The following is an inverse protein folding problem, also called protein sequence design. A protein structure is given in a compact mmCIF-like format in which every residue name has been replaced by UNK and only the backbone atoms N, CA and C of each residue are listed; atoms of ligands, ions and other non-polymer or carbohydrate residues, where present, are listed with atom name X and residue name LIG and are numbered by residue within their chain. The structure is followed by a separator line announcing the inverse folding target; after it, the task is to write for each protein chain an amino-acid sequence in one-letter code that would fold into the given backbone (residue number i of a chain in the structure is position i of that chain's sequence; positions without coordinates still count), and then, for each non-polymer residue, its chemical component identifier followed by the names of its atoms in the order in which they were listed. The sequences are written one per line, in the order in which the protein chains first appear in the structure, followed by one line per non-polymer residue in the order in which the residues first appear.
data_IF_307484645826
#
_entry.id   IF_307484645826
#
_cell.length_a   1.000
_cell.length_b   1.000
_cell.length_c   1.000
_cell.angle_alpha   90.00
_cell.angle_beta   90.00
_cell.angle_gamma   90.00
#
_symmetry.space_group_name_H-M   'P 1'
#
loop_
_entity.id
_entity.type
_entity.pdbx_description
1 polymer ?
#
# COMPACT_ATOMS: atom_id res chain seq x y z
N UNK A 1 27.45 -61.52 -11.10
CA UNK A 1 26.68 -60.80 -9.91
C UNK A 1 26.29 -59.63 -10.57
N UNK A 2 25.57 -59.02 -11.38
CA UNK A 2 24.94 -57.84 -11.76
C UNK A 2 24.12 -56.55 -11.16
N UNK A 3 24.71 -55.88 -10.79
CA UNK A 3 23.72 -55.09 -9.69
C UNK A 3 22.98 -54.36 -10.82
N UNK A 4 21.88 -54.15 -10.99
CA UNK A 4 20.51 -53.41 -11.26
C UNK A 4 21.19 -52.27 -10.69
N UNK A 5 21.66 -51.04 -10.97
CA UNK A 5 21.19 -49.83 -10.05
C UNK A 5 20.04 -49.36 -11.01
N UNK A 6 19.17 -49.02 -9.47
CA UNK A 6 17.46 -48.93 -10.04
C UNK A 6 18.15 -47.25 -9.83
N UNK A 7 18.46 -46.61 -10.98
CA UNK A 7 17.96 -44.80 -11.01
C UNK A 7 16.80 -44.23 -10.51
N UNK A 8 16.77 -44.11 -9.25
CA UNK A 8 15.16 -43.26 -9.49
C UNK A 8 15.44 -42.28 -9.90
N UNK A 9 14.62 -41.92 -10.75
CA UNK A 9 14.25 -40.62 -11.60
C UNK A 9 13.86 -39.58 -10.61
N UNK A 10 14.89 -39.22 -10.31
CA UNK A 10 14.82 -36.74 -9.55
C UNK A 10 13.50 -36.44 -10.26
N UNK A 11 12.30 -36.41 -9.83
CA UNK A 11 11.47 -35.42 -9.74
C UNK A 11 11.97 -33.93 -10.45
N UNK A 12 12.10 -33.57 -11.41
CA UNK A 12 12.35 -32.27 -11.55
C UNK A 12 11.40 -31.79 -12.14
N UNK A 13 10.88 -30.57 -11.74
CA UNK A 13 9.93 -29.22 -12.32
C UNK A 13 10.98 -28.44 -12.97
N UNK A 14 10.46 -27.89 -14.40
CA UNK A 14 11.02 -27.33 -15.69
C UNK A 14 10.53 -25.99 -15.77
N UNK A 15 10.27 -25.48 -16.54
CA UNK A 15 10.03 -23.78 -17.28
C UNK A 15 10.06 -24.61 -19.01
N UNK A 16 9.14 -24.96 -19.33
CA UNK A 16 9.33 -24.92 -20.92
C UNK A 16 9.17 -23.89 -21.64
N UNK A 17 7.78 -23.24 -21.49
CA UNK A 17 7.38 -22.03 -22.32
C UNK A 17 6.63 -20.66 -21.63
N UNK A 18 7.20 -20.07 -22.04
CA UNK A 18 6.80 -18.33 -21.59
C UNK A 18 5.72 -17.98 -22.93
N UNK A 19 4.94 -17.63 -21.79
CA UNK A 19 3.20 -16.99 -22.62
C UNK A 19 3.35 -15.52 -22.25
N UNK A 20 3.45 -14.66 -23.73
CA UNK A 20 3.78 -13.22 -23.58
C UNK A 20 2.31 -12.93 -23.89
N UNK A 21 1.09 -12.05 -23.70
CA UNK A 21 0.45 -10.99 -23.63
C UNK A 21 0.73 -9.55 -23.62
N UNK A 22 0.32 -8.92 -24.85
CA UNK A 22 0.47 -7.84 -24.91
C UNK A 22 -1.03 -7.05 -24.83
N UNK A 23 -1.07 -6.26 -23.78
CA UNK A 23 -2.37 -5.47 -23.70
C UNK A 23 -2.30 -3.74 -24.18
N UNK A 24 -3.51 -3.29 -24.62
CA UNK A 24 -3.41 -1.97 -24.81
C UNK A 24 -3.24 -1.40 -23.94
N UNK A 25 -2.40 -0.18 -24.69
CA UNK A 25 -2.10 1.08 -23.40
C UNK A 25 -3.46 1.98 -23.24
N UNK A 26 -3.94 2.23 -21.43
CA UNK A 26 -4.87 2.55 -21.42
C UNK A 26 -4.85 3.82 -20.47
N UNK A 27 -5.27 4.93 -20.63
CA UNK A 27 -5.31 5.96 -19.51
C UNK A 27 -5.96 5.32 -18.01
N UNK A 28 -4.88 5.96 -17.38
CA UNK A 28 -4.59 5.20 -15.49
C UNK A 28 -5.53 5.80 -14.87
N UNK A 29 -5.05 5.83 -13.71
CA UNK A 29 -5.83 6.54 -12.46
C UNK A 29 -5.28 6.29 -11.33
N UNK A 30 -3.73 5.57 -11.62
CA UNK A 30 -2.76 5.63 -10.45
C UNK A 30 -1.96 7.23 -10.28
N UNK A 31 -2.65 7.52 -8.64
CA UNK A 31 -2.01 9.02 -7.67
C UNK A 31 -0.33 8.66 -7.57
N UNK A 32 0.15 7.77 -7.74
CA UNK A 32 1.91 7.33 -7.82
C UNK A 32 2.33 8.49 -8.73
N UNK A 33 2.34 8.95 -9.78
CA UNK A 33 2.82 9.76 -10.76
C UNK A 33 2.86 10.62 -9.93
N UNK A 34 4.40 11.66 -10.52
CA UNK A 34 4.84 12.64 -9.83
C UNK A 34 4.10 14.11 -10.81
N UNK A 35 3.68 13.74 -12.28
CA UNK A 35 3.53 14.79 -13.46
C UNK A 35 3.12 14.03 -14.32
N UNK A 36 1.55 14.35 -15.35
CA UNK A 36 0.96 14.08 -16.22
C UNK A 36 0.03 13.01 -16.18
N UNK A 37 -0.20 12.70 -17.41
CA UNK A 37 -1.22 11.29 -17.48
C UNK A 37 -0.87 10.48 -16.61
N UNK A 38 -1.30 9.85 -16.24
CA UNK A 38 -1.08 8.17 -15.30
C UNK A 38 -0.96 7.01 -16.96
N UNK A 39 -0.73 6.14 -16.87
CA UNK A 39 -0.82 5.17 -17.53
C UNK A 39 -1.19 3.85 -17.08
N UNK A 40 -1.74 3.05 -17.32
CA UNK A 40 -2.38 1.74 -17.60
C UNK A 40 -2.42 0.58 -18.75
N UNK A 41 -2.45 -0.58 -18.27
CA UNK A 41 -2.59 -1.45 -19.29
C UNK A 41 -4.26 -1.74 -19.37
N UNK A 42 -5.07 -2.11 -20.78
CA UNK A 42 -6.48 -2.38 -20.44
C UNK A 42 -6.24 -3.88 -19.93
N UNK A 43 -7.82 -4.10 -20.33
CA UNK A 43 -8.14 -5.49 -20.04
C UNK A 43 -7.89 -6.47 -21.34
N UNK A 44 -7.88 -6.18 -22.28
CA UNK A 44 -8.19 -7.12 -23.02
C UNK A 44 -6.62 -6.74 -23.89
N UNK A 45 -6.05 -8.44 -24.23
CA UNK A 45 -4.80 -8.41 -24.70
C UNK A 45 -5.06 -8.07 -26.58
N UNK A 46 -4.47 -7.88 -27.26
CA UNK A 46 -4.19 -7.47 -28.63
C UNK A 46 -3.24 -9.05 -29.31
N UNK A 47 -2.57 -9.24 -28.85
CA UNK A 47 -1.87 -10.46 -29.19
C UNK A 47 -1.39 -11.52 -28.04
N UNK A 48 -0.90 -12.72 -28.36
CA UNK A 48 -0.38 -13.62 -27.83
C UNK A 48 0.93 -14.29 -28.11
N UNK A 49 2.20 -14.70 -27.76
CA UNK A 49 2.99 -15.47 -28.64
C UNK A 49 3.45 -16.43 -27.28
N UNK A 50 4.08 -17.32 -27.73
CA UNK A 50 5.08 -18.64 -27.00
C UNK A 50 5.89 -18.63 -27.37
N UNK A 51 6.92 -18.06 -26.20
CA UNK A 51 8.60 -18.58 -26.90
C UNK A 51 9.13 -19.78 -25.87
N UNK A 52 10.17 -20.29 -25.89
CA UNK A 52 10.86 -20.91 -25.39
C UNK A 52 11.18 -20.68 -23.81
N UNK A 53 11.51 -20.70 -22.92
CA UNK A 53 12.22 -20.30 -21.61
C UNK A 53 14.32 -19.94 -22.12
N UNK A 54 14.39 -20.86 -22.83
CA UNK A 54 15.98 -20.78 -22.90
C UNK A 54 16.32 -19.44 -24.29
N UNK A 55 14.96 -19.74 -25.27
CA UNK A 55 15.09 -18.01 -26.00
C UNK A 55 14.81 -16.95 -25.26
N UNK A 56 14.28 -16.78 -24.35
CA UNK A 56 14.06 -16.07 -23.81
C UNK A 56 15.01 -14.99 -22.83
N UNK A 57 16.19 -16.24 -22.35
CA UNK A 57 16.73 -16.12 -21.49
C UNK A 57 18.18 -15.59 -22.01
N UNK A 58 18.59 -16.35 -23.28
CA UNK A 58 19.49 -15.65 -24.53
C UNK A 58 18.91 -14.39 -24.78
N UNK A 59 17.32 -13.68 -25.55
CA UNK A 59 17.30 -12.50 -25.41
C UNK A 59 17.55 -11.64 -24.34
N UNK A 60 16.94 -12.02 -23.31
CA UNK A 60 17.35 -11.07 -22.54
C UNK A 60 18.69 -10.70 -21.62
N UNK A 61 19.53 -11.58 -21.99
CA UNK A 61 21.52 -11.67 -22.05
C UNK A 61 21.95 -10.76 -23.49
N UNK A 62 21.07 -11.22 -24.62
CA UNK A 62 21.85 -10.33 -25.58
C UNK A 62 21.73 -9.19 -25.67
N UNK A 63 20.36 -8.90 -25.17
CA UNK A 63 20.07 -7.32 -25.16
C UNK A 63 19.84 -6.03 -23.98
N UNK A 64 20.94 -7.05 -23.18
CA UNK A 64 21.82 -5.78 -21.85
C UNK A 64 20.78 -4.99 -21.45
N UNK A 65 18.88 -5.94 -21.32
CA UNK A 65 18.01 -5.13 -20.79
C UNK A 65 18.31 -5.05 -19.38
N UNK A 66 19.03 -3.66 -19.38
CA UNK A 66 19.75 -3.07 -17.88
C UNK A 66 19.11 -3.12 -17.00
N UNK A 67 19.40 -3.72 -15.98
CA UNK A 67 18.07 -4.44 -14.54
C UNK A 67 16.92 -3.10 -14.24
N UNK A 68 17.41 -2.30 -14.86
CA UNK A 68 16.53 -0.65 -14.57
C UNK A 68 15.60 -0.73 -15.23
N UNK A 69 14.02 -0.76 -14.23
CA UNK A 69 12.69 -0.55 -15.14
C UNK A 69 13.04 0.88 -15.79
N UNK A 70 12.21 0.42 -16.75
CA UNK A 70 12.26 1.93 -17.87
C UNK A 70 11.40 2.90 -17.42
N UNK A 71 11.45 3.68 -16.87
CA UNK A 71 10.70 4.62 -16.68
C UNK A 71 10.36 5.08 -17.58
N UNK A 72 9.32 5.93 -17.80
CA UNK A 72 8.80 6.68 -19.18
C UNK A 72 8.45 8.02 -18.37
N UNK A 73 8.99 9.45 -19.49
CA UNK A 73 8.79 10.15 -18.93
C UNK A 73 7.40 10.87 -19.53
N UNK A 74 6.87 12.07 -19.15
CA UNK A 74 5.74 12.40 -19.28
C UNK A 74 5.62 12.70 -20.54
N UNK A 75 5.95 13.28 -21.41
CA UNK A 75 6.09 13.13 -23.06
C UNK A 75 6.02 11.80 -23.64
N UNK A 76 7.01 11.11 -23.07
CA UNK A 76 6.65 9.48 -23.66
C UNK A 76 5.14 8.94 -23.51
N UNK A 77 4.56 9.50 -22.00
CA UNK A 77 3.39 9.27 -21.80
C UNK A 77 2.43 9.26 -21.89
N UNK A 78 2.07 11.15 -22.53
CA UNK A 78 1.32 11.65 -23.53
C UNK A 78 1.43 11.50 -24.94
N UNK A 79 2.15 10.95 -25.54
CA UNK A 79 2.98 10.59 -26.77
C UNK A 79 2.14 9.31 -26.88
N UNK A 80 2.42 8.09 -26.17
CA UNK A 80 1.76 6.84 -26.40
C UNK A 80 0.28 6.87 -26.05
N UNK A 81 -0.07 7.91 -25.20
CA UNK A 81 -1.62 7.59 -24.94
C UNK A 81 -2.04 8.69 -26.46
N UNK A 82 -1.81 9.38 -26.87
CA UNK A 82 -2.08 10.51 -28.11
C UNK A 82 -2.31 9.06 -29.65
N UNK A 83 -1.06 8.77 -29.62
CA UNK A 83 -1.27 7.39 -30.82
C UNK A 83 -2.30 6.17 -30.42
N UNK A 84 -2.62 5.59 -29.10
CA UNK A 84 -3.40 5.53 -29.13
C UNK A 84 -4.74 5.22 -29.35
N UNK A 85 -5.15 7.22 -29.59
CA UNK A 85 -6.67 8.08 -29.70
C UNK A 85 -7.22 8.26 -28.87
N UNK A 86 -6.52 8.69 -27.60
CA UNK A 86 -7.16 9.22 -26.95
C UNK A 86 -7.00 11.05 -26.79
N UNK A 87 -7.72 11.71 -26.62
CA UNK A 87 -7.80 13.38 -26.90
C UNK A 87 -6.96 14.24 -26.03
N UNK A 88 -6.29 15.36 -26.05
CA UNK A 88 -6.02 16.29 -25.18
C UNK A 88 -6.60 16.05 -23.73
N UNK A 89 -7.63 16.55 -23.81
CA UNK A 89 -9.21 16.68 -23.49
C UNK A 89 -9.31 15.67 -22.11
N UNK A 90 -8.86 14.32 -22.73
CA UNK A 90 -8.96 12.88 -21.74
C UNK A 90 -7.45 12.86 -20.78
N UNK A 91 -6.79 13.52 -21.31
CA UNK A 91 -5.62 13.52 -20.59
C UNK A 91 -5.20 14.11 -19.84
N UNK A 92 -5.85 15.39 -20.04
CA UNK A 92 -5.91 16.48 -18.71
C UNK A 92 -7.00 16.43 -17.76
N UNK A 93 -8.17 15.42 -18.20
CA UNK A 93 -9.07 15.25 -17.20
C UNK A 93 -8.28 13.89 -15.98
N UNK A 94 -7.85 12.90 -16.53
CA UNK A 94 -7.04 11.83 -16.10
C UNK A 94 -6.02 12.60 -14.95
N UNK A 95 -5.34 13.66 -15.46
CA UNK A 95 -4.51 14.84 -14.21
C UNK A 95 -5.39 14.96 -13.16
N UNK A 96 -6.32 16.14 -13.67
CA UNK A 96 -6.82 16.41 -12.47
C UNK A 96 -8.00 15.47 -11.56
N UNK A 97 -7.97 14.35 -11.91
CA UNK A 97 -8.47 13.11 -11.23
C UNK A 97 -7.49 12.77 -10.55
N UNK A 98 -6.43 12.46 -10.51
CA UNK A 98 -5.46 12.32 -10.32
C UNK A 98 -4.90 13.00 -9.26
N UNK A 99 -5.19 14.24 -9.32
CA UNK A 99 -4.59 15.62 -8.37
C UNK A 99 -5.38 15.48 -7.11
N UNK A 100 -7.03 15.33 -7.38
CA UNK A 100 -7.88 15.40 -6.79
C UNK A 100 -7.60 14.03 -5.58
N UNK A 101 -7.30 12.88 -6.32
CA UNK A 101 -6.74 11.59 -5.35
C UNK A 101 -5.81 11.85 -4.63
N UNK A 102 -4.84 12.51 -4.80
CA UNK A 102 -3.01 12.95 -4.20
C UNK A 102 -3.36 14.12 -2.93
N UNK A 103 -4.40 15.29 -3.41
CA UNK A 103 -5.24 16.17 -2.16
C UNK A 103 -5.30 15.79 -1.23
N UNK A 104 -6.64 14.65 -1.56
CA UNK A 104 -7.49 13.72 -0.50
C UNK A 104 -6.33 12.89 0.00
N UNK A 105 -5.81 12.32 0.16
CA UNK A 105 -4.15 11.07 0.39
C UNK A 105 -3.87 12.12 1.24
N UNK A 106 -2.99 13.52 0.83
CA UNK A 106 -2.43 14.52 1.60
C UNK A 106 -3.19 14.62 2.97
N UNK A 107 -4.88 14.99 2.73
CA UNK A 107 -5.29 15.74 3.91
C UNK A 107 -5.98 14.51 4.92
N UNK A 108 -5.98 13.50 4.28
CA UNK A 108 -5.98 12.10 5.13
C UNK A 108 -4.77 12.15 6.43
N UNK A 109 -3.78 12.34 5.58
CA UNK A 109 -2.00 11.98 6.69
C UNK A 109 -2.28 12.89 7.15
N UNK A 110 -2.57 14.46 6.78
CA UNK A 110 -1.89 15.65 7.89
C UNK A 110 -3.21 15.21 8.65
N UNK A 111 -4.63 15.44 8.72
CA UNK A 111 -5.50 14.62 9.47
C UNK A 111 -5.19 14.20 11.19
N UNK A 112 -4.69 12.87 10.31
CA UNK A 112 -4.34 11.77 11.17
C UNK A 112 -3.17 11.79 11.84
N UNK A 113 -2.08 12.91 11.62
CA UNK A 113 -1.14 13.26 12.38
C UNK A 113 -0.91 14.61 13.26
N UNK A 114 -2.05 15.16 13.07
CA UNK A 114 -3.15 16.08 14.04
C UNK A 114 -3.69 14.97 14.88
N UNK A 115 -4.43 14.33 14.73
CA UNK A 115 -5.43 13.83 15.33
C UNK A 115 -4.49 12.75 16.20
N UNK A 116 -3.20 11.89 15.99
CA UNK A 116 -2.64 11.52 16.96
C UNK A 116 -1.27 11.98 17.70
N UNK A 117 -1.46 13.18 17.40
CA UNK A 117 -1.00 14.23 18.40
C UNK A 117 -1.58 14.52 19.23
N UNK A 118 -2.66 15.05 19.04
CA UNK A 118 -3.78 15.73 19.69
C UNK A 118 -3.97 14.46 21.01
N UNK A 119 -3.88 13.09 20.49
CA UNK A 119 -4.31 11.99 20.93
C UNK A 119 -2.88 11.90 22.31
N UNK A 120 -1.94 11.93 21.87
CA UNK A 120 -0.42 11.72 23.05
C UNK A 120 -0.72 13.30 23.85
N UNK A 121 -1.12 13.75 23.57
CA UNK A 121 -1.28 15.18 24.62
C UNK A 121 -2.41 15.10 25.81
N UNK A 122 -3.78 13.92 25.18
CA UNK A 122 -4.79 13.75 26.09
C UNK A 122 -4.28 12.57 26.82
N UNK A 123 -3.65 12.24 26.19
CA UNK A 123 -2.86 10.34 27.21
C UNK A 123 -1.93 11.09 28.58
N UNK A 124 -1.06 12.61 27.64
CA UNK A 124 0.02 12.90 28.97
C UNK A 124 -0.51 13.55 29.96
N UNK A 125 -1.82 14.07 29.99
CA UNK A 125 -2.85 14.80 30.59
C UNK A 125 -3.04 13.39 31.67
N UNK A 126 -4.49 12.99 31.04
CA UNK A 126 -4.85 11.26 31.99
C UNK A 126 -3.95 10.99 32.45
N UNK A 127 -2.85 10.62 32.36
CA UNK A 127 -1.83 9.74 33.09
C UNK A 127 -1.73 11.24 34.02
N UNK A 128 -0.99 12.27 34.67
CA UNK A 128 -0.70 13.09 35.18
C UNK A 128 -1.89 13.74 36.28
N UNK A 129 -3.04 13.57 35.63
CA UNK A 129 -4.04 13.80 36.54
C UNK A 129 -4.34 12.19 37.27
N UNK A 130 -4.12 11.24 36.94
CA UNK A 130 -4.45 9.82 37.97
C UNK A 130 -3.50 10.01 39.33
N UNK A 131 -2.41 10.83 39.28
CA UNK A 131 -1.47 11.18 40.58
C UNK A 131 -2.45 12.17 41.23
N UNK A 132 -3.05 12.91 40.84
CA UNK A 132 -3.82 14.26 41.59
C UNK A 132 -4.84 13.60 42.32
N UNK A 133 -5.89 13.07 41.49
CA UNK A 133 -7.17 12.53 42.25
C UNK A 133 -6.91 11.00 43.31
N UNK A 134 -5.62 10.37 42.80
CA UNK A 134 -5.14 9.10 43.95
C UNK A 134 -4.75 9.62 45.74
N UNK A 135 -4.26 10.98 45.21
CA UNK A 135 -3.67 11.75 46.92
C UNK A 135 -4.60 12.18 47.35
N UNK A 136 -5.60 12.15 46.88
CA UNK A 136 -6.81 12.96 47.84
C UNK A 136 -7.49 12.34 48.29
N UNK A 137 -7.66 10.87 48.64
CA UNK A 137 -9.05 10.03 49.21
C UNK A 137 -8.49 10.44 50.71
N UNK A 138 -8.81 11.18 51.86
CA UNK A 138 -8.64 10.82 53.19
C UNK A 138 -8.97 10.10 54.02
N UNK A 139 -8.45 8.84 54.56
CA UNK A 139 -9.03 7.75 55.32
C UNK A 139 -10.19 8.28 56.42
N UNK A 140 -11.23 8.11 56.04
CA UNK A 140 -12.51 8.68 57.48
C UNK A 140 -12.26 7.47 58.62
N UNK A 141 -11.40 7.75 59.70
CA UNK A 141 -11.55 7.23 60.67
C UNK A 141 -13.17 7.11 61.19
N UNK A 142 -13.49 6.00 61.26
CA UNK A 142 -15.35 5.85 62.40
C UNK A 142 -15.50 6.20 63.37
N UNK A 143 -16.39 6.91 63.73
CA UNK A 143 -16.50 7.28 65.13
C UNK A 143 -17.50 6.48 65.72
N UNK A 144 -17.19 5.95 66.95
CA UNK A 144 -17.84 4.86 67.66
C UNK A 144 -19.19 5.34 68.15
N UNK A 145 -19.94 4.32 69.01
CA UNK A 145 -21.44 4.66 69.03
C UNK A 145 -22.01 5.56 69.95
N UNK A 146 -23.53 6.26 69.50
CA UNK A 146 -23.77 7.03 70.51
C UNK A 146 -24.38 6.12 71.47
N UNK A 147 -24.29 6.67 72.80
CA UNK A 147 -24.80 6.70 73.96
C UNK A 147 -26.09 7.25 74.43
N UNK A 148 -27.01 6.54 74.75
CA UNK A 148 -28.60 6.49 74.93
C UNK A 148 -28.75 7.44 75.84
N UNK A 149 -29.45 7.87 76.07
CA UNK A 149 -29.86 9.17 76.92
C UNK A 149 -31.12 8.28 78.26
N UNK A 150 -30.58 7.95 79.71
CA UNK A 150 -31.16 7.32 80.49
C UNK A 150 -31.84 9.00 81.40
N UNK A 151 -33.20 8.61 82.21
CA UNK A 151 -33.99 9.32 82.57
C UNK A 151 -33.87 10.00 83.92
N UNK A 152 -34.66 10.48 84.57
CA UNK A 152 -35.48 10.23 85.93
C UNK A 152 -34.24 11.57 86.93
N UNK A 153 -34.53 12.57 87.40
CA UNK A 153 -35.79 12.74 88.17
C UNK A 153 -36.06 14.20 88.31
#
# INVERSE_FOLDING_TARGET
YSAQHNIEEKKRVTFNNIIIREYRRALGDNPSVTFGPPMSIGWEYGSERSISFEDHNEMRRKYNFGSGVKILSRAEREDLLLLEGYQIKDLRNAVRDVMRTQRARRTTVNNYEIFTALEKIAERTKRRLKHVIIRRVPVINDVGPIRAISARE
#
